data_IF_418607318384
#
_entry.id   IF_418607318384
#
_cell.length_a   1.000
_cell.length_b   1.000
_cell.length_c   1.000
_cell.angle_alpha   90.00
_cell.angle_beta   90.00
_cell.angle_gamma   90.00
#
_symmetry.space_group_name_H-M   'P 1'
#
loop_
_entity.id
_entity.type
_entity.pdbx_description
1 polymer ?
#
# COMPACT_ATOMS: atom_id res chain seq x y z
N UNK A 1 -10.89 -16.29 -4.85
CA UNK A 1 -9.58 -16.64 -5.76
C UNK A 1 -8.17 -16.47 -4.67
N UNK A 2 -7.52 -17.25 -4.70
CA UNK A 2 -5.97 -17.22 -3.70
C UNK A 2 -4.95 -15.90 -4.62
N UNK A 3 -4.24 -15.01 -4.15
CA UNK A 3 -3.45 -14.22 -4.68
C UNK A 3 -2.24 -15.12 -4.89
N UNK A 4 -1.69 -15.76 -4.20
CA UNK A 4 -0.69 -16.28 -4.14
C UNK A 4 -0.80 -17.61 -5.19
N UNK A 5 -1.77 -17.79 -5.10
CA UNK A 5 -2.03 -18.64 -6.57
C UNK A 5 -1.80 -18.10 -8.17
N UNK A 6 -1.95 -16.66 -8.23
CA UNK A 6 -2.28 -15.98 -9.40
C UNK A 6 -0.34 -15.46 -9.56
N UNK A 7 0.17 -15.29 -8.74
CA UNK A 7 1.47 -15.31 -7.97
C UNK A 7 2.40 -16.22 -8.88
N UNK A 8 2.15 -17.28 -9.23
CA UNK A 8 2.92 -18.36 -8.36
C UNK A 8 2.44 -18.68 -10.15
N UNK A 9 1.23 -18.66 -10.75
CA UNK A 9 1.36 -18.92 -12.29
C UNK A 9 1.75 -17.77 -13.10
N UNK A 10 2.36 -16.98 -12.82
CA UNK A 10 2.96 -15.89 -13.43
C UNK A 10 4.59 -15.55 -13.03
N UNK A 11 4.82 -16.52 -12.06
CA UNK A 11 6.39 -16.45 -11.53
C UNK A 11 6.72 -15.30 -10.69
N UNK A 12 5.64 -14.62 -10.23
CA UNK A 12 6.25 -13.20 -9.66
C UNK A 12 6.69 -12.85 -8.34
N UNK A 13 7.03 -12.61 -8.19
CA UNK A 13 7.72 -12.29 -6.25
C UNK A 13 7.12 -10.85 -6.16
N UNK A 14 6.09 -10.66 -4.86
CA UNK A 14 5.84 -8.81 -4.76
C UNK A 14 6.81 -9.05 -3.27
N UNK A 15 6.56 -7.29 -3.09
CA UNK A 15 8.03 -7.10 -1.90
C UNK A 15 6.47 -6.53 -1.17
N UNK A 16 5.42 -5.26 -1.39
CA UNK A 16 4.80 -4.61 -0.33
C UNK A 16 3.88 -5.06 -0.55
N UNK A 17 2.80 -5.92 0.59
CA UNK A 17 1.62 -6.34 0.95
C UNK A 17 0.84 -4.91 1.52
N UNK A 18 -0.07 -4.61 0.78
CA UNK A 18 -1.03 -3.43 1.26
C UNK A 18 -2.69 -4.15 1.64
N UNK A 19 -3.00 -4.07 2.38
CA UNK A 19 -4.20 -4.38 3.11
C UNK A 19 -5.29 -3.20 3.00
N UNK A 20 -6.57 -3.29 2.34
CA UNK A 20 -7.23 -2.55 2.46
C UNK A 20 -9.04 -2.83 3.44
N UNK A 21 -9.14 -1.99 4.34
CA UNK A 21 -9.70 -2.27 5.19
C UNK A 21 -10.98 -1.50 5.26
N UNK A 22 -12.50 -1.96 4.95
CA UNK A 22 -13.48 -1.13 4.55
C UNK A 22 -14.50 -1.58 6.42
N UNK A 23 -14.83 -0.38 6.83
CA UNK A 23 -15.02 -0.28 8.13
C UNK A 23 -17.10 -0.51 7.47
N UNK A 24 -17.54 -0.84 8.70
CA UNK A 24 -18.42 -0.74 8.67
C UNK A 24 -19.22 0.57 8.44
N UNK A 25 -19.01 1.43 8.64
CA UNK A 25 -19.26 3.05 8.96
C UNK A 25 -18.87 3.53 7.30
N UNK A 26 -18.72 2.66 5.92
CA UNK A 26 -18.13 2.80 5.09
C UNK A 26 -16.70 3.66 4.96
N UNK A 27 -15.64 3.80 6.11
CA UNK A 27 -14.82 4.48 5.96
C UNK A 27 -13.64 3.39 5.42
N UNK A 28 -12.47 3.82 4.92
CA UNK A 28 -11.49 3.09 4.10
C UNK A 28 -10.41 3.07 4.75
N UNK A 29 -10.09 2.53 5.20
CA UNK A 29 -8.22 2.50 5.51
C UNK A 29 -7.46 1.74 4.85
N UNK A 30 -6.46 2.17 4.14
CA UNK A 30 -5.49 1.65 3.91
C UNK A 30 -4.18 1.35 4.43
N UNK A 31 -3.13 0.14 4.83
CA UNK A 31 -2.08 -0.15 5.33
C UNK A 31 -1.04 -1.01 4.12
N UNK A 32 0.02 0.00 4.21
CA UNK A 32 0.86 -0.82 3.04
C UNK A 32 2.01 -0.81 4.51
N UNK A 33 2.70 -2.71 4.20
CA UNK A 33 3.95 -3.03 4.71
C UNK A 33 5.18 -3.20 3.50
N UNK A 34 6.60 -2.69 2.93
CA UNK A 34 6.96 -3.26 2.47
C UNK A 34 8.30 -4.08 3.39
N UNK A 35 8.58 -5.51 2.77
CA UNK A 35 8.79 -6.32 3.15
C UNK A 35 10.73 -6.49 2.23
N UNK A 36 11.56 -6.93 2.66
CA UNK A 36 12.76 -6.80 2.51
C UNK A 36 13.19 -7.82 1.61
N UNK A 37 12.51 -8.94 2.15
CA UNK A 37 12.42 -10.66 1.21
C UNK A 37 11.15 -10.68 0.48
N UNK A 38 11.69 -11.22 -0.68
CA UNK A 38 10.34 -11.19 -2.37
C UNK A 38 9.37 -12.18 -1.13
N UNK A 39 8.01 -11.87 -1.19
CA UNK A 39 7.01 -12.66 -0.70
C UNK A 39 6.70 -13.22 -1.77
N UNK A 40 6.09 -14.64 -2.21
CA UNK A 40 5.49 -15.60 -3.20
C UNK A 40 4.68 -16.57 -2.52
N UNK A 41 5.31 -17.12 -1.04
CA UNK A 41 4.51 -17.65 -0.37
C UNK A 41 2.92 -17.01 0.01
N UNK A 42 2.34 -18.20 0.28
CA UNK A 42 0.95 -17.90 0.80
C UNK A 42 0.90 -17.89 2.28
N UNK A 43 1.78 -18.28 3.29
CA UNK A 43 2.24 -18.07 4.47
C UNK A 43 2.65 -16.69 5.02
N UNK A 44 3.45 -16.18 4.21
CA UNK A 44 4.60 -14.61 4.10
C UNK A 44 3.42 -13.63 4.32
N UNK A 45 2.62 -13.96 3.01
CA UNK A 45 1.21 -12.65 2.85
C UNK A 45 0.02 -12.99 3.64
N UNK A 46 -0.10 -13.84 4.40
CA UNK A 46 -0.73 -14.14 6.08
C UNK A 46 -0.03 -13.45 7.10
N UNK A 47 1.29 -14.11 7.10
CA UNK A 47 1.74 -13.01 8.21
C UNK A 47 1.88 -11.86 8.73
N UNK A 48 2.01 -11.19 7.40
CA UNK A 48 2.34 -9.76 7.58
C UNK A 48 0.72 -8.97 7.65
N UNK A 49 -0.28 -9.69 6.99
CA UNK A 49 -1.15 -8.97 7.20
C UNK A 49 -1.88 -9.40 7.94
N UNK A 50 -1.44 -10.30 8.82
CA UNK A 50 -2.28 -10.60 9.90
C UNK A 50 -1.81 -9.35 11.02
N UNK A 51 -0.59 -8.90 11.14
CA UNK A 51 0.22 -7.92 12.08
C UNK A 51 -0.11 -6.59 11.58
N UNK A 52 -0.71 -6.56 9.94
CA UNK A 52 -1.02 -5.15 9.67
C UNK A 52 -2.75 -4.94 9.92
N UNK A 53 -3.30 -6.22 10.25
CA UNK A 53 -4.92 -6.63 10.92
C UNK A 53 -4.68 -5.77 12.44
N UNK A 54 -3.68 -6.31 12.85
CA UNK A 54 -3.69 -6.31 14.42
C UNK A 54 -3.82 -5.24 15.03
N UNK A 55 -2.89 -4.52 14.49
CA UNK A 55 -2.96 -2.93 14.83
C UNK A 55 -3.95 -1.82 14.65
N UNK A 56 -5.04 -2.44 13.83
CA UNK A 56 -6.07 -2.15 13.39
C UNK A 56 -7.63 -2.55 14.38
N UNK A 57 -7.27 -3.12 15.15
CA UNK A 57 -8.46 -4.04 15.94
C UNK A 57 -8.14 -2.94 16.89
N UNK A 58 -9.68 -2.84 17.81
CA UNK A 58 -10.81 -3.15 17.71
C UNK A 58 -11.78 -2.29 16.58
N UNK A 59 -12.23 -3.15 15.40
CA UNK A 59 -12.68 -2.54 14.31
C UNK A 59 -13.98 -3.14 13.27
N UNK A 60 -14.84 -2.62 13.10
CA UNK A 60 -15.57 -3.90 12.35
C UNK A 60 -15.58 -3.30 11.25
N UNK A 61 -15.19 -4.46 9.88
CA UNK A 61 -15.12 -4.55 9.11
C UNK A 61 -16.11 -5.48 7.89
N UNK A 62 -16.24 -4.64 7.05
CA UNK A 62 -17.48 -5.02 6.14
C UNK A 62 -16.79 -5.61 4.73
N UNK A 63 -15.43 -5.30 4.69
CA UNK A 63 -14.33 -5.99 3.51
C UNK A 63 -13.05 -5.91 3.93
N UNK A 64 -12.60 -7.10 3.23
CA UNK A 64 -11.07 -6.42 3.22
C UNK A 64 -10.49 -7.15 1.82
N UNK A 65 -9.60 -6.32 1.57
CA UNK A 65 -9.23 -6.51 0.50
C UNK A 65 -7.16 -6.93 0.70
N UNK A 66 -6.52 -7.24 -0.36
CA UNK A 66 -5.00 -8.15 -0.27
C UNK A 66 -4.74 -7.33 -1.14
N UNK A 67 -3.90 -6.46 -1.44
CA UNK A 67 -3.29 -6.13 -2.61
C UNK A 67 -1.74 -5.90 -3.13
N UNK A 68 -0.74 -6.79 -3.69
CA UNK A 68 0.88 -7.22 -3.57
C UNK A 68 1.16 -5.87 -4.76
N UNK A 69 2.24 -5.49 -3.96
CA UNK A 69 2.99 -4.23 -5.52
C UNK A 69 4.73 -4.35 -5.23
N UNK A 70 5.05 -3.95 -6.28
CA UNK A 70 6.48 -4.31 -6.38
C UNK A 70 6.73 -5.77 -6.59
N UNK A 71 6.57 -6.33 -7.84
CA UNK A 71 6.54 -7.17 -8.04
C UNK A 71 8.34 -7.45 -8.84
N UNK A 72 8.87 -8.36 -8.46
CA UNK A 72 10.24 -8.94 -9.32
C UNK A 72 10.05 -10.09 -10.13
N UNK A 73 10.08 -10.07 -11.34
CA UNK A 73 10.51 -11.47 -12.23
C UNK A 73 11.72 -12.14 -11.43
N UNK A 74 11.66 -13.61 -11.45
CA UNK A 74 12.69 -14.94 -11.10
C UNK A 74 14.05 -14.49 -11.85
N UNK A 75 13.78 -13.67 -12.99
CA UNK A 75 14.68 -13.65 -14.06
C UNK A 75 15.96 -12.40 -14.13
N UNK A 76 15.32 -11.34 -12.92
CA UNK A 76 16.17 -10.35 -12.80
C UNK A 76 16.67 -10.30 -11.91
N UNK A 77 18.21 -10.97 -11.22
CA UNK A 77 19.16 -10.48 -10.33
C UNK A 77 20.79 -9.29 -11.20
N UNK A 78 20.82 -8.83 -9.78
CA UNK A 78 20.78 -7.60 -8.99
C UNK A 78 21.24 -6.52 -10.06
N UNK A 79 20.01 -5.72 -10.61
CA UNK A 79 20.47 -4.63 -11.17
C UNK A 79 19.90 -3.50 -9.83
N UNK A 80 20.21 -2.64 -9.23
CA UNK A 80 20.51 -1.70 -8.34
C UNK A 80 19.56 -0.68 -9.16
N UNK A 81 18.35 -0.33 -8.37
CA UNK A 81 17.98 1.11 -8.32
C UNK A 81 16.23 1.41 -7.84
N UNK A 82 16.32 2.52 -6.75
CA UNK A 82 15.29 3.19 -6.83
C UNK A 82 13.79 2.86 -6.10
N UNK A 83 14.45 3.09 -5.13
CA UNK A 83 13.38 3.31 -4.04
C UNK A 83 12.59 5.09 -4.93
N UNK A 84 11.15 4.88 -5.12
CA UNK A 84 10.80 6.11 -5.07
C UNK A 84 9.63 5.87 -4.35
N UNK A 85 9.80 7.03 -3.34
CA UNK A 85 8.08 8.62 -2.98
C UNK A 85 7.31 7.10 -1.86
N UNK A 86 7.57 7.31 -0.50
CA UNK A 86 6.89 8.00 0.25
C UNK A 86 5.76 9.05 0.34
N UNK A 87 4.88 8.92 -0.51
CA UNK A 87 3.73 9.23 -1.12
C UNK A 87 3.01 9.68 0.52
N UNK A 88 3.35 10.64 1.67
CA UNK A 88 2.79 11.02 2.51
C UNK A 88 2.74 12.60 2.42
N UNK A 89 2.10 13.08 1.74
CA UNK A 89 1.74 14.40 1.53
C UNK A 89 0.78 14.85 1.62
N UNK A 90 -0.02 14.23 2.82
CA UNK A 90 -1.40 15.69 3.61
C UNK A 90 -2.74 15.91 2.38
N UNK A 91 -3.65 15.23 2.22
CA UNK A 91 -4.83 16.44 2.17
C UNK A 91 -4.91 17.45 3.17
N UNK A 92 -4.57 18.57 2.26
CA UNK A 92 -4.83 19.96 3.29
C UNK A 92 -3.76 21.39 3.26
N UNK A 93 -3.74 21.91 2.09
CA UNK A 93 -3.64 23.50 2.00
C UNK A 93 -4.39 24.46 1.17
N UNK A 94 -5.87 24.32 1.34
CA UNK A 94 -6.21 25.35 0.83
C UNK A 94 -6.08 26.34 1.95
N UNK A 95 -5.37 27.80 1.72
CA UNK A 95 -4.94 28.78 2.00
C UNK A 95 -5.22 30.32 1.34
N UNK A 96 -6.07 30.72 0.66
CA UNK A 96 -5.77 31.75 0.20
C UNK A 96 -5.06 32.37 -1.18
N UNK A 97 -5.80 32.49 -2.22
CA UNK A 97 -5.24 33.60 -3.09
C UNK A 97 -5.51 35.06 -2.70
N UNK A 98 -4.98 35.60 -2.07
CA UNK A 98 -4.61 37.34 -1.39
C UNK A 98 -4.17 37.64 -2.85
N UNK A 99 -5.13 38.81 -3.50
CA UNK A 99 -4.65 39.48 -4.65
C UNK A 99 -4.25 40.94 -4.41
N UNK A 100 -2.79 40.91 -4.37
CA UNK A 100 -2.11 41.98 -3.76
C UNK A 100 -3.00 43.32 -4.31
N UNK A 101 -3.22 44.49 -3.59
CA UNK A 101 -4.20 45.74 -4.33
C UNK A 101 -2.73 46.16 -5.23
N UNK A 102 -2.98 46.83 -6.54
CA UNK A 102 -2.22 47.78 -7.66
C UNK A 102 -2.03 49.54 -6.34
N UNK A 103 -1.17 49.21 -6.28
CA UNK A 103 -1.04 51.10 -5.89
C UNK A 103 -1.11 52.44 -7.10
N UNK A 104 -2.17 53.13 -7.18
CA UNK A 104 -1.92 54.38 -8.23
C UNK A 104 -1.18 55.15 -7.34
N UNK A 105 -0.07 55.35 -8.34
CA UNK A 105 0.24 56.78 -8.71
C UNK A 105 1.93 57.20 -9.43
#
# INVERSE_FOLDING_TARGET
>A
KKVSSRMAKEGLSGRTVTVKLKRSTFDVVTRAQSSARGVASAEDIWDIARGLLRKEMPCELRLLGLRISNFRSAAEAPGEVAQPELVQQACGRRRGRTRPPRSPR
#
